data_IF_365548067523
#
_entry.id   IF_365548067523
#
_cell.length_a   1.000
_cell.length_b   1.000
_cell.length_c   1.000
_cell.angle_alpha   90.00
_cell.angle_beta   90.00
_cell.angle_gamma   90.00
#
_symmetry.space_group_name_H-M   'P 1'
#
loop_
_entity.id
_entity.type
_entity.pdbx_description
1 polymer ?
#
# COMPACT_ATOMS: atom_id res chain seq x y z
N UNK A 1 8.43 31.42 11.84
CA UNK A 1 7.35 31.56 10.84
C UNK A 1 6.08 30.51 11.25
N UNK A 2 5.39 30.54 11.75
CA UNK A 2 4.22 29.27 11.53
C UNK A 2 3.25 29.55 10.48
N UNK A 3 3.37 27.72 9.84
CA UNK A 3 3.04 27.62 8.85
C UNK A 3 1.33 26.75 8.88
N UNK A 4 0.43 26.49 8.03
CA UNK A 4 -0.29 25.56 8.55
C UNK A 4 -0.02 24.52 8.28
N UNK A 5 0.04 23.30 8.43
CA UNK A 5 0.15 21.77 8.24
C UNK A 5 -0.59 21.89 6.74
N UNK A 6 0.30 21.18 5.90
CA UNK A 6 -0.61 21.31 4.51
C UNK A 6 -0.22 19.26 4.37
N UNK A 7 0.57 18.81 4.68
CA UNK A 7 0.43 17.69 4.89
C UNK A 7 1.75 16.52 6.20
N UNK A 8 1.28 15.61 6.53
CA UNK A 8 1.31 14.89 7.89
C UNK A 8 3.07 14.22 7.24
N UNK A 9 3.27 13.58 6.44
CA UNK A 9 4.20 12.63 5.97
C UNK A 9 6.01 13.64 6.27
N UNK A 10 6.19 15.11 5.82
CA UNK A 10 7.18 15.86 5.97
C UNK A 10 7.71 16.17 7.30
N UNK A 11 6.77 16.44 8.13
CA UNK A 11 7.15 16.45 9.31
C UNK A 11 7.71 15.34 10.37
N UNK A 12 6.78 14.05 9.90
CA UNK A 12 7.31 12.94 10.50
C UNK A 12 8.51 12.38 9.77
N UNK A 13 9.16 12.45 8.41
CA UNK A 13 9.94 12.13 7.86
C UNK A 13 11.54 12.98 8.95
N UNK A 14 11.33 14.50 9.24
CA UNK A 14 12.26 15.43 9.96
C UNK A 14 12.49 14.64 11.26
N UNK A 15 11.04 13.78 12.15
CA UNK A 15 11.20 13.35 12.90
C UNK A 15 11.98 11.71 13.30
N UNK A 16 11.88 11.16 12.09
CA UNK A 16 12.20 9.53 11.66
C UNK A 16 14.12 10.14 12.01
N UNK A 17 14.50 11.34 10.58
CA UNK A 17 15.58 11.75 10.43
C UNK A 17 17.28 12.00 11.88
N UNK A 18 15.39 13.06 12.28
CA UNK A 18 16.45 13.82 14.22
C UNK A 18 16.74 12.17 14.76
N UNK A 19 15.79 11.47 15.16
CA UNK A 19 15.97 10.28 16.01
C UNK A 19 15.96 8.97 15.49
N UNK A 20 17.35 9.13 14.48
CA UNK A 20 17.78 8.11 13.93
C UNK A 20 16.63 6.71 13.70
N UNK A 21 15.51 6.82 13.14
CA UNK A 21 14.98 5.85 13.30
C UNK A 21 14.91 4.84 12.26
N UNK A 22 15.03 3.08 12.46
CA UNK A 22 15.34 2.42 11.32
C UNK A 22 14.42 1.67 11.45
N UNK A 23 13.14 1.43 12.26
CA UNK A 23 12.31 0.72 12.07
C UNK A 23 11.12 0.70 12.98
N UNK A 24 9.93 1.45 11.74
CA UNK A 24 8.78 2.07 12.63
C UNK A 24 7.75 2.07 11.73
N UNK A 25 6.93 1.90 12.49
CA UNK A 25 5.31 1.64 11.98
C UNK A 25 3.81 3.16 12.93
N UNK A 26 3.59 3.47 11.99
CA UNK A 26 2.95 4.60 12.88
C UNK A 26 1.21 4.92 11.99
N UNK A 27 0.53 5.37 12.32
CA UNK A 27 -0.48 6.09 11.58
C UNK A 27 -0.57 7.68 12.87
N UNK A 28 -1.26 8.62 11.90
CA UNK A 28 -1.70 9.78 12.19
C UNK A 28 -2.69 10.28 11.30
N UNK A 29 -3.63 10.64 12.52
CA UNK A 29 -4.73 11.60 12.16
C UNK A 29 -4.81 12.87 12.36
N UNK A 30 -4.99 13.51 11.32
CA UNK A 30 -4.95 14.98 11.81
C UNK A 30 -5.63 15.95 10.06
N UNK A 31 -5.72 17.19 11.06
CA UNK A 31 -6.35 18.43 9.95
C UNK A 31 -5.03 18.86 9.18
N UNK A 32 -5.30 18.61 7.93
CA UNK A 32 -4.53 19.37 7.11
C UNK A 32 -5.34 20.27 6.12
N UNK A 33 -3.95 21.55 5.64
CA UNK A 33 -4.75 22.32 4.91
C UNK A 33 -4.07 22.30 3.66
N UNK A 34 -5.05 22.71 2.75
CA UNK A 34 -5.02 23.55 1.01
C UNK A 34 -4.70 24.46 1.15
N UNK A 35 -4.37 25.14 -0.18
CA UNK A 35 -3.87 26.80 -0.28
C UNK A 35 -5.22 27.16 -0.83
N UNK A 36 -5.55 28.27 -0.07
CA UNK A 36 -7.09 28.93 -0.41
C UNK A 36 -7.11 29.69 -1.92
N UNK A 37 -7.98 29.40 -3.02
CA UNK A 37 -8.08 29.52 -3.87
C UNK A 37 -8.32 31.51 -4.01
N UNK A 38 -7.71 32.50 -4.39
CA UNK A 38 -8.28 33.71 -4.73
C UNK A 38 -8.06 34.52 -3.04
N UNK A 39 -9.05 34.96 -2.17
CA UNK A 39 -9.03 35.45 -1.09
C UNK A 39 -10.15 34.25 0.07
N UNK A 40 -10.21 33.55 -0.18
CA UNK A 40 -11.04 32.30 0.59
C UNK A 40 -9.87 31.84 1.63
N UNK A 41 -10.60 31.35 2.64
CA UNK A 41 -9.96 30.85 3.78
C UNK A 41 -9.48 29.43 2.95
N UNK A 42 -8.21 29.17 3.27
CA UNK A 42 -7.99 27.58 3.20
C UNK A 42 -8.63 26.88 3.14
N UNK A 43 -8.96 25.67 2.84
CA UNK A 43 -9.48 24.69 2.38
C UNK A 43 -8.76 23.64 3.93
N UNK A 44 -9.59 23.00 4.41
CA UNK A 44 -8.71 21.77 5.59
C UNK A 44 -10.18 20.41 5.45
N UNK A 45 -9.26 19.48 5.60
CA UNK A 45 -9.86 18.13 6.03
C UNK A 45 -9.18 17.21 6.15
N UNK A 46 -9.65 16.21 6.93
CA UNK A 46 -8.96 15.41 8.25
C UNK A 46 -8.47 14.18 6.98
N UNK A 47 -7.16 13.91 7.31
CA UNK A 47 -6.68 13.32 6.77
C UNK A 47 -5.98 12.06 7.93
N UNK A 48 -5.65 10.73 7.58
CA UNK A 48 -5.49 9.79 8.14
C UNK A 48 -3.90 8.94 7.00
N UNK A 49 -2.75 9.20 7.96
CA UNK A 49 -1.58 8.83 7.22
C UNK A 49 -0.88 7.59 8.03
N UNK A 50 -0.62 6.52 7.12
CA UNK A 50 -0.18 5.35 7.64
C UNK A 50 1.49 5.28 7.18
N UNK A 51 2.23 5.15 7.72
CA UNK A 51 3.78 5.00 7.18
C UNK A 51 4.35 3.82 7.94
N UNK A 52 4.99 3.24 6.83
CA UNK A 52 6.12 2.01 7.23
C UNK A 52 7.65 2.79 7.13
N UNK A 53 8.70 3.04 7.95
CA UNK A 53 9.93 3.18 8.42
C UNK A 53 10.63 1.57 7.78
N UNK A 54 11.67 1.72 7.54
CA UNK A 54 12.35 -0.47 7.60
C UNK A 54 11.57 -0.99 6.59
N UNK A 55 12.19 -2.25 6.36
CA UNK A 55 11.39 -3.38 5.63
C UNK A 55 11.71 -3.70 4.45
N UNK A 56 11.65 -4.94 3.68
CA UNK A 56 11.34 -5.01 2.51
C UNK A 56 10.53 -4.40 1.17
N UNK A 57 11.39 -3.90 0.10
CA UNK A 57 10.54 -3.44 -0.43
C UNK A 57 9.55 -4.44 -1.26
N UNK A 58 8.28 -3.65 -1.54
CA UNK A 58 7.14 -4.34 -2.21
C UNK A 58 5.78 -4.90 -1.21
N UNK A 59 6.75 -5.33 -0.08
CA UNK A 59 6.40 -6.18 1.06
C UNK A 59 5.73 -5.05 2.10
N UNK A 60 6.51 -4.15 1.94
CA UNK A 60 6.06 -2.97 3.20
C UNK A 60 4.74 -2.00 2.22
N UNK A 61 4.84 -1.97 0.70
CA UNK A 61 3.57 -1.27 -0.37
C UNK A 61 2.41 -2.27 -0.16
N UNK A 62 2.32 -3.21 -0.40
CA UNK A 62 1.47 -4.17 0.00
C UNK A 62 0.76 -3.92 1.08
N UNK A 63 1.46 -4.27 2.53
CA UNK A 63 0.91 -3.81 3.83
C UNK A 63 0.36 -2.58 3.88
N UNK A 64 0.87 -1.51 3.19
CA UNK A 64 0.49 -0.07 3.27
C UNK A 64 -1.06 0.12 2.56
N UNK A 65 -1.14 -0.65 1.51
CA UNK A 65 -2.64 -1.11 0.77
C UNK A 65 -3.64 -2.01 1.54
N UNK A 66 -3.04 -3.22 2.23
CA UNK A 66 -3.84 -3.95 2.82
C UNK A 66 -4.15 -3.35 4.24
N UNK A 67 -3.94 -2.17 4.62
CA UNK A 67 -4.32 -1.21 5.67
C UNK A 67 -5.44 -0.96 5.00
N UNK A 68 -5.50 -0.07 3.99
CA UNK A 68 -6.20 0.87 4.17
C UNK A 68 -7.69 -0.04 3.13
N UNK A 69 -7.22 -0.86 2.52
CA UNK A 69 -7.96 -2.29 2.27
C UNK A 69 -9.29 -2.50 3.60
N UNK A 70 -8.45 -3.02 4.49
CA UNK A 70 -9.32 -3.41 5.98
C UNK A 70 -10.25 -2.80 6.14
N UNK A 71 -9.51 -1.27 6.42
CA UNK A 71 -10.01 -0.19 6.76
C UNK A 71 -11.62 0.30 6.13
N UNK A 72 -11.41 0.19 4.78
CA UNK A 72 -12.46 0.55 3.71
C UNK A 72 -13.58 -0.18 3.48
N UNK A 73 -12.92 -1.18 3.91
CA UNK A 73 -14.01 -2.64 3.74
C UNK A 73 -14.81 -2.69 4.91
N UNK A 74 -14.66 -1.97 6.12
CA UNK A 74 -16.05 -1.69 7.39
C UNK A 74 -16.51 -0.88 6.99
N UNK A 75 -16.78 0.00 5.78
CA UNK A 75 -17.99 0.93 5.14
C UNK A 75 -18.21 0.51 4.19
N UNK A 76 -17.53 -0.13 3.29
CA UNK A 76 -17.94 -0.23 1.92
C UNK A 76 -17.78 -1.83 1.20
N UNK A 77 -18.42 -2.43 0.51
CA UNK A 77 -18.35 -3.24 -0.29
C UNK A 77 -17.42 -3.57 -0.92
N UNK A 78 -16.43 -4.94 -0.49
CA UNK A 78 -14.96 -4.87 -1.06
C UNK A 78 -15.17 -4.69 -2.83
N UNK A 79 -16.35 -5.15 -3.37
CA UNK A 79 -16.42 -5.24 -5.11
C UNK A 79 -16.58 -3.34 -5.54
N UNK A 80 -16.53 -2.51 -4.46
CA UNK A 80 -16.77 -0.95 -4.54
C UNK A 80 -15.28 -0.45 -4.73
N UNK A 81 -14.27 -1.20 -4.29
CA UNK A 81 -13.28 -0.62 -4.32
C UNK A 81 -12.19 -1.13 -5.04
N UNK A 82 -11.40 -0.32 -6.11
CA UNK A 82 -10.27 -0.48 -6.65
C UNK A 82 -8.72 -0.24 -6.38
N UNK A 83 -8.08 -0.59 -6.21
CA UNK A 83 -6.64 -0.63 -6.45
C UNK A 83 -5.95 -0.24 -7.53
N UNK A 84 -5.62 0.92 -7.98
CA UNK A 84 -4.36 1.20 -9.08
C UNK A 84 -3.37 0.82 -8.71
N UNK A 85 -2.36 0.85 -9.65
CA UNK A 85 -0.88 0.58 -9.08
C UNK A 85 -0.21 1.09 -10.53
N UNK A 86 1.06 1.82 -10.50
CA UNK A 86 1.89 1.94 -11.49
C UNK A 86 3.41 1.62 -10.66
N UNK A 87 4.48 2.02 -11.44
CA UNK A 87 5.94 1.91 -11.19
C UNK A 87 6.40 3.02 -11.87
N UNK A 88 7.16 4.68 -11.10
CA UNK A 88 7.94 5.03 -11.75
C UNK A 88 8.56 5.30 -12.85
N UNK A 89 9.51 4.37 -13.10
CA UNK A 89 10.03 3.74 -14.10
C UNK A 89 9.18 2.94 -15.67
N UNK A 90 8.34 2.47 -14.68
CA UNK A 90 7.39 1.93 -16.16
C UNK A 90 6.67 2.84 -17.15
N UNK A 91 5.88 4.21 -16.08
CA UNK A 91 5.56 5.21 -16.60
C UNK A 91 6.62 6.33 -17.22
N UNK A 92 7.95 6.27 -16.72
CA UNK A 92 9.04 6.93 -17.74
C UNK A 92 9.39 6.18 -19.21
N UNK A 93 9.53 5.33 -19.38
CA UNK A 93 9.71 4.20 -20.64
C UNK A 93 8.35 4.41 -21.03
N UNK A 94 7.05 4.42 -20.94
CA UNK A 94 5.93 5.30 -21.67
C UNK A 94 6.07 6.20 -22.54
N UNK A 95 6.50 7.28 -21.51
CA UNK A 95 6.96 8.51 -21.94
C UNK A 95 8.40 8.38 -23.31
N UNK A 96 9.19 7.91 -23.08
CA UNK A 96 10.17 7.50 -23.89
C UNK A 96 9.73 6.80 -25.12
N UNK A 97 8.88 6.08 -24.71
CA UNK A 97 8.52 5.18 -26.22
C UNK A 97 7.29 6.27 -27.02
N UNK A 98 6.40 7.03 -25.91
CA UNK A 98 5.55 8.30 -26.36
C UNK A 98 6.46 9.06 -27.63
N UNK A 99 7.16 9.40 -26.95
CA UNK A 99 8.28 10.38 -27.52
C UNK A 99 7.68 12.02 -26.98
N UNK A 100 7.27 11.53 -25.09
CA UNK A 100 7.29 12.61 -24.53
C UNK A 100 8.29 13.43 -23.90
N UNK A 101 8.82 14.68 -24.26
CA UNK A 101 9.57 15.46 -24.04
C UNK A 101 10.07 15.72 -22.16
N UNK A 102 11.40 15.31 -21.99
CA UNK A 102 11.19 15.88 -20.65
C UNK A 102 10.82 17.00 -19.72
N UNK A 103 10.26 18.11 -20.70
CA UNK A 103 10.22 19.71 -20.57
C UNK A 103 8.41 19.79 -20.16
N UNK A 104 7.89 18.63 -20.73
CA UNK A 104 6.34 18.55 -20.90
C UNK A 104 5.76 17.49 -19.60
N UNK A 105 6.97 16.67 -19.97
CA UNK A 105 6.14 15.16 -18.64
C UNK A 105 5.66 15.84 -17.59
N UNK A 106 5.32 17.21 -17.04
CA UNK A 106 4.86 17.40 -15.47
C UNK A 106 3.56 17.87 -16.02
N UNK A 107 3.25 18.55 -16.93
CA UNK A 107 1.82 19.18 -17.75
C UNK A 107 1.43 17.66 -18.26
N UNK A 108 1.85 16.84 -19.12
CA UNK A 108 1.22 15.77 -19.71
C UNK A 108 0.51 14.84 -18.29
N UNK A 109 1.57 14.84 -17.44
CA UNK A 109 0.98 14.35 -15.70
C UNK A 109 -0.28 14.89 -15.39
N UNK A 110 -0.47 15.80 -15.48
CA UNK A 110 -1.29 16.71 -14.86
C UNK A 110 -2.70 16.63 -15.91
N UNK A 111 -2.55 16.65 -16.90
CA UNK A 111 -4.02 16.39 -18.24
C UNK A 111 -4.02 14.45 -18.09
N UNK A 112 -3.10 14.03 -17.68
CA UNK A 112 -3.47 12.28 -17.65
C UNK A 112 -4.09 11.65 -16.11
N UNK A 113 -3.80 12.71 -15.11
CA UNK A 113 -4.34 12.49 -13.64
C UNK A 113 -5.68 12.69 -13.78
N UNK A 114 -6.50 13.30 -14.88
CA UNK A 114 -7.96 13.21 -15.22
C UNK A 114 -8.51 12.41 -15.60
N UNK A 115 -7.44 11.33 -16.69
CA UNK A 115 -8.76 10.35 -16.95
C UNK A 115 -8.55 9.06 -16.04
N UNK A 116 -7.39 9.20 -14.91
CA UNK A 116 -6.86 8.16 -14.20
C UNK A 116 -8.40 8.13 -12.82
N UNK A 117 -9.03 8.90 -12.45
CA UNK A 117 -10.26 9.47 -12.09
C UNK A 117 -11.42 8.19 -12.39
N UNK A 118 -11.11 7.52 -13.67
CA UNK A 118 -12.02 6.91 -14.61
C UNK A 118 -11.24 5.63 -14.44
N UNK A 119 -12.41 4.14 -14.30
CA UNK A 119 -11.35 2.84 -14.33
C UNK A 119 -10.83 2.37 -15.56
N UNK A 120 -9.80 2.12 -15.70
CA UNK A 120 -9.16 1.84 -17.50
C UNK A 120 -10.33 0.83 -17.98
N UNK A 121 -10.07 0.98 -19.42
CA UNK A 121 -10.77 0.46 -20.15
C UNK A 121 -12.32 0.68 -20.38
N UNK A 122 -13.04 1.49 -19.01
CA UNK A 122 -14.68 1.97 -19.07
C UNK A 122 -14.89 3.18 -20.12
N UNK A 123 -15.99 2.70 -20.60
CA UNK A 123 -16.56 3.84 -21.36
C UNK A 123 -16.31 5.39 -20.88
N UNK A 124 -16.50 5.52 -19.93
CA UNK A 124 -16.12 7.15 -19.74
C UNK A 124 -14.78 7.52 -19.93
N UNK A 125 -13.28 6.73 -18.95
CA UNK A 125 -12.36 7.05 -20.11
C UNK A 125 -12.33 7.25 -21.27
N UNK A 126 -12.77 6.16 -22.15
CA UNK A 126 -12.61 6.50 -23.60
C UNK A 126 -13.17 7.82 -23.82
N UNK A 127 -14.39 8.26 -23.39
CA UNK A 127 -14.88 9.06 -23.56
C UNK A 127 -14.04 10.70 -23.34
N UNK A 128 -13.58 10.71 -22.06
CA UNK A 128 -12.75 11.69 -21.43
C UNK A 128 -11.46 11.54 -22.31
N UNK A 129 -10.34 10.63 -23.29
CA UNK A 129 -9.92 10.93 -23.66
C UNK A 129 -9.91 11.89 -25.35
N UNK A 130 -11.18 11.97 -25.90
CA UNK A 130 -11.63 13.08 -26.89
C UNK A 130 -11.25 14.96 -26.04
N UNK A 131 -11.12 14.94 -24.98
CA UNK A 131 -10.95 16.05 -24.20
C UNK A 131 -9.46 16.19 -23.76
N UNK A 132 -8.91 15.22 -23.69
CA UNK A 132 -7.39 14.73 -23.08
C UNK A 132 -6.47 15.09 -24.56
N UNK A 133 -7.23 14.43 -25.40
CA UNK A 133 -6.40 14.56 -26.83
C UNK A 133 -6.18 16.27 -27.16
N UNK A 134 -7.42 16.88 -27.07
CA UNK A 134 -7.59 18.19 -27.40
C UNK A 134 -6.36 18.88 -27.26
N UNK A 135 -6.43 18.90 -25.31
CA UNK A 135 -5.82 19.32 -24.78
C UNK A 135 -4.12 19.33 -25.01
N UNK A 136 -3.43 18.16 -24.67
CA UNK A 136 -1.96 17.87 -25.02
C UNK A 136 -2.05 18.23 -26.62
N UNK A 137 -3.16 18.64 -27.79
CA UNK A 137 -2.67 19.03 -29.02
C UNK A 137 -2.72 20.47 -29.09
N UNK A 138 -3.30 21.26 -27.97
CA UNK A 138 -4.00 22.27 -28.36
C UNK A 138 -3.11 23.43 -27.51
N UNK A 139 -3.09 22.73 -26.67
CA UNK A 139 -2.72 23.58 -24.73
C UNK A 139 -0.69 23.16 -25.12
N UNK A 140 -0.62 22.14 -25.03
CA UNK A 140 0.96 21.46 -25.13
C UNK A 140 1.93 21.32 -26.34
N UNK A 141 0.95 21.74 -27.31
CA UNK A 141 1.98 21.56 -28.76
C UNK A 141 2.08 20.62 -29.40
N UNK A 142 1.70 18.53 -28.28
CA UNK A 142 2.31 17.99 -28.94
C UNK A 142 2.00 17.00 -30.40
N UNK A 143 3.14 16.74 -30.66
CA UNK A 143 2.70 16.05 -32.19
C UNK A 143 1.67 14.58 -32.17
N UNK A 144 1.00 14.72 -33.13
CA UNK A 144 -0.37 14.11 -33.32
C UNK A 144 -0.16 12.70 -32.87
N UNK A 145 1.37 11.79 -33.59
CA UNK A 145 1.84 10.83 -33.41
C UNK A 145 2.07 10.12 -31.58
N UNK A 146 2.89 11.39 -30.92
CA UNK A 146 2.90 11.41 -29.36
C UNK A 146 1.92 11.09 -28.66
N UNK A 147 0.51 11.88 -29.00
CA UNK A 147 -0.97 11.46 -28.57
C UNK A 147 -1.06 10.40 -28.65
N UNK A 148 -1.27 9.66 -29.94
CA UNK A 148 -1.68 8.35 -30.42
C UNK A 148 -0.57 7.22 -29.78
N UNK A 149 0.29 7.81 -29.57
CA UNK A 149 0.84 6.47 -28.82
C UNK A 149 0.83 6.37 -27.24
N UNK A 150 0.35 7.72 -26.60
CA UNK A 150 -0.12 7.90 -25.17
C UNK A 150 -1.47 7.03 -25.48
N UNK A 151 -2.14 7.32 -26.35
CA UNK A 151 -3.71 6.83 -26.34
C UNK A 151 -3.71 5.11 -26.48
N UNK A 152 -2.56 4.82 -27.41
CA UNK A 152 -2.45 3.08 -27.59
C UNK A 152 -1.69 2.62 -26.17
N UNK A 153 -0.91 3.67 -25.31
CA UNK A 153 -0.76 2.71 -24.52
C UNK A 153 -2.04 2.46 -23.04
N UNK A 154 -2.90 3.67 -22.94
CA UNK A 154 -4.02 3.54 -22.25
C UNK A 154 -4.48 2.30 -22.51
N UNK A 155 -5.11 2.13 -23.94
CA UNK A 155 -5.59 0.83 -24.56
C UNK A 155 -5.41 -0.54 -24.16
N UNK A 156 -3.52 -0.09 -24.70
CA UNK A 156 -2.96 -1.92 -24.69
C UNK A 156 -2.51 -2.33 -23.33
N UNK A 157 -1.98 -1.12 -22.31
CA UNK A 157 -0.85 -1.84 -20.96
C UNK A 157 -2.11 -1.21 -19.94
N UNK A 158 -3.25 -0.46 -19.69
CA UNK A 158 -3.65 -0.43 -19.00
C UNK A 158 -4.84 -1.07 -18.78
N UNK A 159 -5.37 -1.58 -17.72
CA UNK A 159 -6.56 -2.88 -17.15
C UNK A 159 -6.10 -3.59 -15.87
N UNK A 160 -7.48 -4.61 -15.78
CA UNK A 160 -6.99 -5.88 -15.16
C UNK A 160 -5.07 -6.16 -14.67
N UNK A 161 -4.69 -6.05 -13.27
CA UNK A 161 -3.51 -7.07 -13.55
C UNK A 161 -2.58 -7.63 -14.00
N UNK A 162 -3.37 -9.07 -14.01
CA UNK A 162 -2.70 -10.49 -14.64
C UNK A 162 -3.20 -9.72 -16.21
N UNK A 163 -3.95 -9.11 -16.71
CA UNK A 163 -4.00 -9.14 -18.86
C UNK A 163 -2.75 -8.08 -19.16
N UNK A 164 -2.55 -6.74 -18.32
CA UNK A 164 -1.74 -5.54 -18.23
C UNK A 164 -0.22 -6.06 -18.44
N UNK A 165 0.19 -6.60 -17.00
CA UNK A 165 1.27 -7.57 -16.80
C UNK A 165 1.59 -8.60 -18.10
N UNK A 166 0.71 -9.16 -18.47
CA UNK A 166 0.97 -10.38 -19.66
C UNK A 166 1.43 -9.51 -20.70
N UNK A 167 0.58 -8.62 -21.29
CA UNK A 167 0.89 -7.39 -22.13
C UNK A 167 2.37 -6.51 -22.33
N UNK A 168 2.37 -5.89 -20.81
CA UNK A 168 3.72 -5.16 -20.54
C UNK A 168 4.55 -6.12 -21.18
N UNK A 169 4.61 -7.18 -20.57
CA UNK A 169 5.86 -8.79 -20.48
C UNK A 169 5.92 -8.88 -22.30
N UNK A 170 4.98 -9.10 -22.68
CA UNK A 170 4.93 -9.34 -24.16
C UNK A 170 5.63 -7.70 -25.35
N UNK A 171 5.30 -6.21 -24.56
CA UNK A 171 6.47 -5.52 -25.27
C UNK A 171 7.55 -5.41 -24.82
N UNK A 172 8.20 -5.47 -26.17
CA UNK A 172 9.99 -4.91 -26.10
C UNK A 172 10.19 -4.19 -25.14
N UNK A 173 10.68 -4.04 -23.70
CA UNK A 173 11.68 -2.59 -23.15
C UNK A 173 13.18 -3.12 -23.51
N UNK A 174 13.50 -1.96 -24.18
CA UNK A 174 15.00 -2.28 -24.36
C UNK A 174 15.36 -2.07 -22.73
N UNK A 175 15.21 -1.32 -21.82
CA UNK A 175 15.54 -1.68 -20.70
C UNK A 175 15.76 -2.40 -18.97
N UNK A 176 16.52 -2.80 -18.71
CA UNK A 176 16.96 -3.64 -17.76
C UNK A 176 15.77 -3.15 -16.66
N UNK A 177 16.26 -1.98 -16.43
CA UNK A 177 15.52 -1.65 -15.01
C UNK A 177 14.74 -1.75 -15.33
N UNK A 178 13.46 -1.44 -16.40
CA UNK A 178 12.24 -1.15 -17.02
C UNK A 178 11.93 -3.09 -16.81
N UNK A 179 12.33 -3.97 -17.61
CA UNK A 179 11.75 -5.33 -16.87
C UNK A 179 12.19 -5.62 -15.35
N UNK A 180 12.94 -4.54 -14.30
CA UNK A 180 12.80 -5.29 -13.45
C UNK A 180 11.64 -4.48 -12.40
N UNK A 181 11.32 -3.14 -12.84
CA UNK A 181 9.95 -2.87 -12.72
C UNK A 181 8.89 -3.71 -12.93
N UNK A 182 9.01 -4.03 -13.86
CA UNK A 182 7.42 -5.22 -14.45
C UNK A 182 7.49 -6.15 -13.18
N UNK A 183 8.86 -7.01 -12.74
CA UNK A 183 8.70 -7.96 -11.73
C UNK A 183 8.23 -7.54 -10.37
N UNK A 184 9.00 -5.94 -10.41
CA UNK A 184 8.17 -5.69 -8.84
C UNK A 184 6.95 -5.62 -8.71
N UNK A 185 5.96 -4.97 -10.19
CA UNK A 185 4.79 -4.67 -10.04
C UNK A 185 4.31 -6.26 -10.09
N UNK A 186 5.05 -7.24 -10.90
CA UNK A 186 4.15 -8.39 -10.78
C UNK A 186 3.73 -9.49 -9.27
N UNK A 187 5.55 -8.83 -8.62
CA UNK A 187 5.72 -9.45 -7.15
C UNK A 187 4.85 -9.09 -6.37
N UNK A 188 4.70 -7.67 -6.46
CA UNK A 188 3.50 -6.65 -5.69
C UNK A 188 2.32 -6.90 -5.73
N UNK A 189 1.68 -7.53 -7.25
CA UNK A 189 0.33 -8.16 -7.17
C UNK A 189 -0.06 -9.69 -6.80
N UNK A 190 1.41 -10.25 -6.56
CA UNK A 190 1.58 -11.54 -6.03
C UNK A 190 1.23 -11.60 -4.36
N UNK A 191 1.71 -10.45 -3.87
CA UNK A 191 1.18 -10.16 -2.09
C UNK A 191 -0.37 -9.75 -1.95
N UNK A 192 -0.38 -9.03 -2.86
CA UNK A 192 -2.22 -8.53 -2.68
C UNK A 192 -2.88 -9.78 -2.75
N UNK A 193 -2.50 -10.18 -3.44
CA UNK A 193 -3.35 -11.76 -3.91
C UNK A 193 -3.43 -12.77 -2.53
N UNK A 194 -2.43 -12.45 -1.88
CA UNK A 194 -2.17 -13.61 -1.04
C UNK A 194 -2.88 -13.07 -0.24
N UNK A 195 -2.74 -11.83 -0.04
CA UNK A 195 -3.82 -11.21 1.19
C UNK A 195 -5.18 -10.97 0.78
N UNK A 196 -5.73 -11.31 -0.37
CA UNK A 196 -7.21 -11.50 -0.93
C UNK A 196 -7.55 -10.37 -1.69
N UNK A 197 -6.52 -9.82 -1.78
CA UNK A 197 -7.13 -8.43 -2.44
C UNK A 197 -6.82 -8.66 -4.25
N UNK A 198 -7.58 -9.23 -5.02
CA UNK A 198 -7.14 -9.97 -6.22
C UNK A 198 -8.10 -9.44 -7.30
N UNK A 199 -9.37 -9.03 -6.66
CA UNK A 199 -10.63 -8.68 -8.08
C UNK A 199 -11.02 -7.25 -8.76
N UNK A 200 -9.86 -6.53 -7.75
CA UNK A 200 -10.15 -5.01 -7.81
C UNK A 200 -8.32 -4.44 -8.19
N UNK A 201 -7.68 -4.83 -8.50
CA UNK A 201 -6.23 -4.28 -8.81
C UNK A 201 -6.00 -4.11 -10.51
N UNK A 202 -5.86 -3.17 -10.53
CA UNK A 202 -5.82 -2.67 -11.68
C UNK A 202 -3.79 -1.75 -11.57
N UNK A 203 -3.53 -2.11 -13.47
CA UNK A 203 -2.27 -1.32 -13.81
C UNK A 203 -2.81 -0.46 -14.66
N UNK A 204 -2.33 1.10 -14.18
CA UNK A 204 -2.75 2.29 -14.91
C UNK A 204 -1.22 2.57 -15.40
N UNK A 205 -0.63 2.13 -16.25
CA UNK A 205 0.56 2.71 -16.88
C UNK A 205 1.12 4.38 -17.05
N UNK A 206 -0.07 4.85 -17.34
CA UNK A 206 -0.47 6.59 -17.43
C UNK A 206 -0.74 6.76 -16.54
N UNK A 207 -0.86 6.75 -14.86
CA UNK A 207 -0.96 6.52 -13.36
C UNK A 207 0.08 7.70 -13.28
N UNK A 208 0.24 9.27 -12.96
CA UNK A 208 1.38 9.76 -12.33
C UNK A 208 1.44 9.45 -10.82
N UNK A 209 2.53 9.71 -10.16
CA UNK A 209 2.38 9.54 -8.74
C UNK A 209 2.18 11.13 -8.45
N UNK A 210 1.05 10.93 -7.45
CA UNK A 210 0.75 12.16 -6.61
C UNK A 210 1.74 12.94 -5.36
N UNK A 211 2.54 12.50 -5.21
CA UNK A 211 3.67 13.33 -5.13
C UNK A 211 4.76 13.02 -5.80
N UNK A 212 5.59 14.36 -5.74
CA UNK A 212 7.20 13.81 -6.22
C UNK A 212 8.32 13.66 -5.85
N UNK A 213 7.94 13.16 -4.57
CA UNK A 213 8.80 12.42 -3.80
C UNK A 213 8.30 10.74 -4.08
N UNK A 214 7.40 10.24 -4.49
CA UNK A 214 7.17 8.98 -4.82
C UNK A 214 7.89 8.18 -5.94
N UNK A 215 8.91 7.43 -5.15
CA UNK A 215 9.64 6.14 -6.07
C UNK A 215 9.52 5.21 -5.97
N UNK A 216 9.82 4.21 -7.34
CA UNK A 216 9.32 2.69 -7.58
C UNK A 216 7.79 2.79 -7.75
N UNK A 217 7.25 1.79 -6.95
CA UNK A 217 5.60 1.36 -6.78
C UNK A 217 4.85 2.26 -6.22
N UNK A 218 3.78 3.09 -6.53
CA UNK A 218 3.02 4.03 -6.25
C UNK A 218 1.89 3.58 -6.34
N UNK A 219 0.43 4.41 -5.45
CA UNK A 219 -0.68 3.44 -5.66
C UNK A 219 -1.85 4.37 -5.31
N UNK A 220 -3.15 4.15 -5.95
CA UNK A 220 -4.37 4.80 -5.95
C UNK A 220 -5.27 4.02 -5.43
N UNK A 221 -6.37 4.13 -4.49
CA UNK A 221 -7.50 3.55 -4.17
C UNK A 221 -8.36 4.78 -3.86
N UNK A 222 -9.35 3.95 -5.25
CA UNK A 222 -10.97 4.42 -5.48
C UNK A 222 -11.70 4.04 -4.74
N UNK A 223 -13.16 4.60 -4.47
CA UNK A 223 -14.19 3.93 -4.08
C UNK A 223 -15.58 4.04 -5.64
N UNK A 224 -15.47 3.29 -6.08
CA UNK A 224 -16.84 3.02 -7.51
C UNK A 224 -18.21 3.80 -6.61
N UNK A 225 -18.56 4.94 -7.57
CA UNK A 225 -19.81 5.19 -6.64
C UNK A 225 -21.42 4.44 -7.56
N UNK A 226 -21.78 4.50 -6.57
CA UNK A 226 -22.87 3.43 -6.86
C UNK A 226 -23.79 3.86 -7.81
N UNK A 227 -24.29 2.83 -8.83
CA UNK A 227 -25.24 3.52 -9.80
C UNK A 227 -26.36 4.09 -9.39
N UNK A 228 -26.64 4.99 -8.57
CA UNK A 228 -28.53 5.59 -8.96
C UNK A 228 -27.67 7.45 -9.26
N UNK A 229 -26.71 7.82 -9.56
CA UNK A 229 -27.09 9.05 -9.87
C UNK A 229 -25.90 9.31 -11.04
N UNK A 230 -26.34 9.61 -12.21
CA UNK A 230 -25.71 9.74 -13.33
C UNK A 230 -24.03 10.07 -13.67
N UNK A 231 -23.62 8.71 -14.11
CA UNK A 231 -22.07 8.78 -14.83
C UNK A 231 -21.38 9.11 -14.08
N UNK A 232 -20.68 8.64 -12.70
CA UNK A 232 -20.27 8.81 -11.52
C UNK A 232 -18.37 8.84 -11.52
N UNK A 233 -17.66 9.93 -11.47
CA UNK A 233 -16.25 9.79 -11.03
C UNK A 233 -16.01 8.65 -10.19
N UNK A 234 -15.09 7.56 -10.41
CA UNK A 234 -14.69 6.96 -8.97
C UNK A 234 -13.93 7.71 -8.16
N UNK A 235 -14.21 8.19 -6.54
CA UNK A 235 -14.22 9.04 -5.64
C UNK A 235 -12.15 8.26 -5.50
N UNK A 236 -11.22 9.13 -5.59
CA UNK A 236 -10.04 8.87 -4.90
C UNK A 236 -10.18 8.92 -3.24
N UNK A 237 -10.01 7.47 -2.83
CA UNK A 237 -10.01 8.00 -1.26
C UNK A 237 -8.71 8.02 -0.61
N UNK A 238 -7.73 7.19 -1.36
CA UNK A 238 -6.40 7.20 -0.75
C UNK A 238 -4.98 6.97 -2.07
N UNK A 239 -3.83 7.94 -1.81
CA UNK A 239 -2.64 7.60 -2.33
C UNK A 239 -1.29 7.37 -1.37
N UNK A 240 -0.84 6.69 -1.99
CA UNK A 240 0.71 6.53 -1.61
C UNK A 240 2.14 5.61 -2.56
N UNK A 241 3.03 5.62 -2.09
CA UNK A 241 4.07 4.66 -2.81
C UNK A 241 5.13 4.73 -1.38
N UNK A 242 6.19 4.67 -2.11
CA UNK A 242 8.06 4.86 -1.78
C UNK A 242 8.38 6.26 -1.82
N UNK A 243 8.73 6.28 -0.66
CA UNK A 243 9.49 7.99 -0.64
C UNK A 243 10.75 7.96 0.22
N UNK A 244 11.81 6.74 -0.27
CA UNK A 244 13.02 6.54 0.74
C UNK A 244 13.95 7.94 -0.22
N UNK A 245 13.20 8.55 -0.94
CA UNK A 245 14.15 9.75 -1.44
C UNK A 245 14.02 10.87 -0.65
N UNK A 246 12.81 10.86 0.13
CA UNK A 246 12.75 12.17 0.86
C UNK A 246 13.53 12.14 2.23
N UNK A 247 13.81 10.93 2.81
CA UNK A 247 14.17 10.17 4.07
C UNK A 247 15.78 10.67 3.85
N UNK A 248 16.21 10.08 2.68
CA UNK A 248 17.60 10.35 2.04
C UNK A 248 18.16 11.79 1.71
N UNK A 249 17.68 12.68 1.21
CA UNK A 249 17.59 13.72 0.86
C UNK A 249 18.09 14.48 2.45
N UNK A 250 17.31 14.10 3.62
CA UNK A 250 17.45 14.87 4.97
C UNK A 250 18.38 14.14 6.07
N UNK A 251 18.67 12.57 5.11
CA UNK A 251 19.77 11.71 6.09
C UNK A 251 21.27 12.13 6.31
N UNK A 252 21.96 12.85 7.46
CA UNK A 252 22.85 13.48 7.66
C UNK A 252 23.56 12.14 6.93
N UNK A 253 24.90 13.13 6.31
CA UNK A 253 26.12 12.31 6.15
C UNK A 253 27.16 11.79 7.00
N UNK A 254 26.85 11.94 8.14
CA UNK A 254 27.29 12.17 10.26
C UNK A 254 27.06 10.75 10.44
N UNK A 255 25.88 10.47 9.62
CA UNK A 255 25.19 8.88 10.04
C UNK A 255 26.11 8.22 9.03
N UNK A 256 26.59 7.08 10.55
CA UNK A 256 27.32 5.97 9.67
C UNK A 256 26.75 4.91 9.04
N UNK A 257 25.46 5.04 8.99
CA UNK A 257 24.42 3.62 8.33
C UNK A 257 23.66 4.46 7.34
N UNK A 258 23.52 3.64 6.62
CA UNK A 258 22.21 3.66 5.24
C UNK A 258 21.19 4.30 6.19
N UNK A 259 20.20 5.33 5.31
CA UNK A 259 19.18 5.61 5.33
C UNK A 259 17.99 4.15 5.22
N UNK A 260 16.81 4.17 6.09
CA UNK A 260 16.08 3.32 5.87
C UNK A 260 14.87 3.65 4.85
N UNK A 261 15.02 2.53 4.62
CA UNK A 261 13.37 1.93 3.76
C UNK A 261 12.14 2.82 4.35
N UNK A 262 11.30 3.21 2.96
CA UNK A 262 10.21 4.52 3.93
C UNK A 262 8.95 4.23 2.72
N UNK A 263 8.00 3.70 2.90
CA UNK A 263 6.69 3.86 2.47
C UNK A 263 5.41 4.16 3.11
N UNK A 264 4.27 5.21 2.43
CA UNK A 264 3.39 5.10 3.38
C UNK A 264 2.11 5.62 2.74
N UNK A 265 0.90 5.55 2.98
CA UNK A 265 -0.56 5.85 2.56
C UNK A 265 -0.95 7.02 3.30
N UNK A 266 -1.36 7.97 2.54
CA UNK A 266 -2.28 9.30 3.12
C UNK A 266 -3.79 8.40 2.73
N UNK A 267 -4.81 8.78 3.38
CA UNK A 267 -6.43 8.55 3.48
C UNK A 267 -7.12 9.86 3.62
N UNK A 268 -8.06 9.92 2.66
CA UNK A 268 -8.74 11.34 2.67
C UNK A 268 -10.05 10.82 3.63
N UNK A 269 -9.81 11.04 4.85
CA UNK A 269 -10.92 10.25 6.14
C UNK A 269 -12.60 11.22 5.93
N UNK A 270 -12.65 12.09 5.69
CA UNK A 270 -13.42 13.16 5.98
C UNK A 270 -14.28 12.96 4.31
N UNK A 271 -13.89 12.20 3.36
CA UNK A 271 -14.74 11.41 2.01
C UNK A 271 -14.72 10.07 2.09
N UNK A 272 -14.01 9.37 3.18
CA UNK A 272 -14.69 7.96 3.35
C UNK A 272 -16.23 8.36 4.43
N UNK A 273 -16.15 9.33 5.37
CA UNK A 273 -17.25 9.37 6.27
C UNK A 273 -18.06 10.14 5.72
N UNK A 274 -18.21 11.05 4.70
CA UNK A 274 -18.95 11.80 3.63
C UNK A 274 -19.88 10.34 2.71
N UNK A 275 -19.26 9.72 2.15
CA UNK A 275 -19.51 8.63 1.65
C UNK A 275 -20.39 7.37 2.32
N UNK A 276 -20.06 7.00 3.41
CA UNK A 276 -20.72 6.07 4.22
C UNK A 276 -21.49 6.31 4.87
N UNK A 277 -22.84 5.45 4.03
CA UNK A 277 -23.94 5.72 4.83
C UNK A 277 -23.31 5.19 6.45
N UNK A 278 -24.60 5.76 7.37
CA UNK A 278 -24.10 6.37 8.92
C UNK A 278 -24.87 4.72 9.49
N UNK A 279 -24.14 3.88 9.13
CA UNK A 279 -24.73 2.27 10.11
C UNK A 279 -23.49 1.74 10.53
N UNK A 280 -22.65 2.71 11.35
CA UNK A 280 -21.45 2.55 12.52
C UNK A 280 -22.00 1.34 13.20
N UNK A 281 -21.65 0.23 12.64
CA UNK A 281 -21.45 -1.44 13.32
C UNK A 281 -20.69 -0.44 14.80
N UNK A 282 -20.77 -0.70 16.01
CA UNK A 282 -20.01 -0.76 17.09
C UNK A 282 -18.89 -1.07 17.05
N UNK A 283 -17.49 -0.59 17.93
CA UNK A 283 -16.14 -1.32 17.30
C UNK A 283 -16.34 -3.00 18.10
N UNK A 284 -16.24 -3.91 17.66
CA UNK A 284 -15.76 -5.04 18.06
C UNK A 284 -14.61 -4.76 19.14
N UNK A 285 -15.24 -5.79 20.00
CA UNK A 285 -14.26 -5.84 21.25
C UNK A 285 -12.38 -6.20 20.76
N UNK A 286 -11.93 -5.48 20.79
CA UNK A 286 -10.21 -5.93 20.20
C UNK A 286 -10.00 -6.62 21.28
N UNK A 287 -9.23 -7.74 21.04
CA UNK A 287 -8.54 -8.61 22.12
C UNK A 287 -6.95 -8.11 21.91
N UNK A 288 -6.58 -7.95 23.33
CA UNK A 288 -5.25 -7.45 23.50
C UNK A 288 -4.28 -8.23 24.03
N UNK A 289 -4.39 -8.94 22.72
CA UNK A 289 -3.01 -10.02 22.30
C UNK A 289 -2.41 -9.48 21.54
N UNK A 290 -0.87 -8.79 21.68
CA UNK A 290 0.49 -8.53 20.35
C UNK A 290 0.56 -9.75 20.13
N UNK A 291 0.66 -10.14 18.90
CA UNK A 291 1.61 -11.40 18.36
C UNK A 291 2.61 -11.50 17.12
N UNK A 292 3.65 -11.74 17.34
CA UNK A 292 4.66 -12.11 15.87
C UNK A 292 4.41 -13.55 15.44
N UNK A 293 3.94 -13.48 14.09
CA UNK A 293 4.30 -14.57 13.37
C UNK A 293 5.68 -14.83 12.83
N UNK A 294 6.27 -15.54 13.19
CA UNK A 294 7.51 -16.05 13.39
C UNK A 294 7.98 -17.09 11.96
N UNK A 295 8.89 -17.46 11.50
CA UNK A 295 8.81 -18.31 10.97
C UNK A 295 10.87 -19.22 11.40
N UNK A 296 10.93 -20.06 11.40
CA UNK A 296 12.09 -21.47 11.15
C UNK A 296 12.48 -22.17 10.36
N UNK A 297 13.30 -21.72 9.92
CA UNK A 297 13.85 -22.58 8.10
C UNK A 297 12.80 -22.25 6.99
N UNK A 298 12.84 -23.09 6.04
CA UNK A 298 11.91 -23.02 4.99
C UNK A 298 12.24 -21.65 3.82
N UNK A 299 13.18 -20.85 4.17
CA UNK A 299 13.40 -19.87 3.39
C UNK A 299 12.31 -18.60 3.53
N UNK A 300 12.53 -18.49 4.99
CA UNK A 300 11.65 -17.61 5.64
C UNK A 300 9.72 -17.42 6.11
N UNK A 301 9.48 -18.58 4.49
CA UNK A 301 7.65 -18.99 5.02
C UNK A 301 7.05 -17.43 4.79
N UNK A 302 7.54 -16.72 4.09
CA UNK A 302 7.06 -15.43 3.74
C UNK A 302 5.59 -15.33 3.47
N UNK A 303 4.71 -16.23 2.41
CA UNK A 303 3.56 -16.17 2.40
C UNK A 303 2.58 -16.87 3.83
N UNK A 304 2.95 -18.21 3.97
CA UNK A 304 2.73 -18.33 4.93
C UNK A 304 2.38 -17.30 6.09
N UNK A 305 3.45 -16.54 6.52
CA UNK A 305 3.73 -15.57 7.60
C UNK A 305 2.74 -14.65 6.95
N UNK A 306 2.37 -14.47 5.98
CA UNK A 306 0.84 -13.03 5.34
C UNK A 306 0.16 -13.69 5.40
N UNK A 307 -0.12 -14.93 5.15
CA UNK A 307 -1.50 -15.17 5.01
C UNK A 307 -1.90 -15.61 6.37
N UNK A 308 -1.12 -15.88 7.73
CA UNK A 308 -1.67 -15.80 8.73
C UNK A 308 -1.89 -14.93 9.53
N UNK A 309 -1.04 -14.14 9.61
CA UNK A 309 -1.24 -12.43 9.67
C UNK A 309 -2.71 -11.59 9.24
N UNK A 310 -3.03 -12.09 8.39
CA UNK A 310 -3.96 -11.89 7.82
C UNK A 310 -5.49 -12.02 8.35
N UNK A 311 -5.29 -13.41 8.80
CA UNK A 311 -5.71 -14.19 9.64
C UNK A 311 -6.36 -13.95 10.70
N UNK A 312 -5.22 -12.82 11.49
CA UNK A 312 -5.24 -13.08 12.76
C UNK A 312 -6.40 -11.40 12.81
N UNK A 313 -5.42 -10.53 11.73
CA UNK A 313 -6.01 -9.15 11.60
C UNK A 313 -7.97 -9.05 11.26
N UNK A 314 -8.10 -10.20 10.17
CA UNK A 314 -9.66 -10.46 10.12
C UNK A 314 -10.68 -10.91 11.57
N UNK A 315 -9.65 -11.15 12.56
CA UNK A 315 -10.05 -11.83 13.29
C UNK A 315 -9.93 -11.07 14.41
N UNK A 316 -9.65 -9.46 14.17
CA UNK A 316 -9.98 -8.51 15.42
C UNK A 316 -8.29 -8.60 16.04
N UNK A 317 -7.60 -9.11 15.84
CA UNK A 317 -6.27 -9.37 16.71
C UNK A 317 -5.41 -8.72 15.96
N UNK A 318 -4.54 -8.05 17.10
CA UNK A 318 -3.12 -7.60 16.70
C UNK A 318 -1.98 -8.28 16.63
N UNK A 319 -1.51 -8.56 14.99
CA UNK A 319 -0.42 -9.36 14.62
C UNK A 319 0.48 -8.95 14.02
N UNK A 320 1.65 -9.02 14.16
CA UNK A 320 2.92 -8.56 12.82
C UNK A 320 3.67 -9.61 12.74
N UNK A 321 4.48 -9.38 11.53
CA UNK A 321 5.36 -10.24 10.68
C UNK A 321 6.58 -9.63 10.88
N UNK A 322 7.91 -9.88 10.77
CA UNK A 322 9.71 -9.05 10.72
C UNK A 322 9.18 -9.08 9.00
N UNK A 323 9.34 -7.56 8.64
CA UNK A 323 9.01 -7.18 6.94
C UNK A 323 10.73 -7.52 6.24
N UNK A 324 10.87 -9.34 6.11
CA UNK A 324 11.96 -9.41 6.02
C UNK A 324 11.13 -10.85 4.77
N UNK A 325 11.88 -11.11 4.37
CA UNK A 325 11.64 -12.33 3.37
C UNK A 325 11.90 -13.34 3.99
N UNK A 326 13.26 -13.62 4.39
CA UNK A 326 14.07 -14.49 5.28
C UNK A 326 14.67 -14.15 5.91
N UNK A 327 13.39 -13.71 7.33
CA UNK A 327 14.52 -13.34 8.75
C UNK A 327 14.76 -14.49 9.74
N UNK A 328 16.31 -14.36 10.51
CA UNK A 328 16.42 -15.36 11.23
C UNK A 328 15.71 -15.32 12.33
N UNK A 329 15.53 -16.40 12.65
CA UNK A 329 14.55 -16.81 14.12
C UNK A 329 15.53 -15.75 15.32
N UNK A 330 16.98 -15.01 15.09
CA UNK A 330 17.38 -14.39 16.35
C UNK A 330 16.86 -12.77 15.61
N UNK A 331 16.78 -12.27 14.64
CA UNK A 331 16.16 -10.97 14.22
C UNK A 331 15.04 -10.96 14.30
N UNK A 332 14.11 -12.02 14.45
CA UNK A 332 12.25 -12.33 14.60
C UNK A 332 12.07 -11.74 15.88
N UNK A 333 12.85 -12.73 17.10
CA UNK A 333 12.93 -12.12 18.85
C UNK A 333 13.49 -11.48 19.12
N UNK A 334 14.52 -10.77 18.45
CA UNK A 334 15.11 -9.26 18.26
C UNK A 334 14.02 -8.26 18.21
N UNK A 335 13.12 -8.37 17.36
CA UNK A 335 11.91 -7.55 16.84
C UNK A 335 11.00 -7.96 17.62
N UNK A 336 10.82 -8.52 18.46
CA UNK A 336 9.94 -8.98 19.20
C UNK A 336 10.06 -8.01 20.34
N UNK A 337 11.35 -8.11 21.22
CA UNK A 337 11.60 -7.53 22.21
C UNK A 337 11.71 -6.07 21.84
N UNK A 338 11.65 -5.46 20.97
CA UNK A 338 12.38 -4.45 20.34
C UNK A 338 10.71 -3.55 20.47
N UNK A 339 9.37 -4.45 19.42
CA UNK A 339 7.91 -4.12 20.15
C UNK A 339 6.99 -4.45 21.22
N UNK A 340 7.97 -4.72 22.30
CA UNK A 340 7.23 -5.29 23.45
C UNK A 340 6.36 -6.42 23.39
N UNK A 341 6.13 -7.18 21.92
CA UNK A 341 5.23 -8.30 21.74
C UNK A 341 5.61 -9.61 22.43
N UNK A 342 5.04 -10.17 23.18
CA UNK A 342 5.27 -11.30 24.21
C UNK A 342 4.73 -12.94 23.48
N UNK A 343 3.82 -12.76 22.24
CA UNK A 343 3.57 -13.80 22.07
C UNK A 343 3.72 -14.42 20.76
N UNK A 344 4.38 -15.18 20.55
CA UNK A 344 5.15 -15.63 19.21
C UNK A 344 4.20 -16.84 18.32
N UNK A 345 3.57 -16.85 17.50
CA UNK A 345 3.48 -18.06 16.74
C UNK A 345 4.43 -18.29 15.86
N UNK A 346 5.59 -19.47 15.60
CA UNK A 346 6.15 -19.73 15.07
C UNK A 346 6.09 -20.97 13.96
N UNK A 347 6.00 -20.62 12.56
CA UNK A 347 5.90 -21.54 11.56
C UNK A 347 7.26 -22.40 10.94
N UNK A 348 6.76 -23.51 10.91
CA UNK A 348 8.03 -24.45 10.23
C UNK A 348 7.26 -25.40 9.32
N UNK A 349 8.30 -25.43 8.05
CA UNK A 349 7.98 -26.26 6.84
C UNK A 349 7.43 -27.63 7.39
N UNK A 350 8.11 -28.25 8.27
CA UNK A 350 7.86 -29.77 8.39
C UNK A 350 6.46 -29.58 9.53
N UNK A 351 6.17 -28.74 10.38
CA UNK A 351 4.93 -28.52 11.22
C UNK A 351 3.62 -27.96 9.88
N UNK A 352 4.06 -27.42 8.88
CA UNK A 352 2.95 -27.46 7.98
C UNK A 352 2.52 -28.24 6.86
N UNK A 353 3.57 -29.18 6.31
CA UNK A 353 3.18 -30.28 5.55
C UNK A 353 2.84 -30.92 6.09
N UNK A 354 3.53 -31.37 7.32
CA UNK A 354 3.99 -33.19 7.94
C UNK A 354 2.64 -33.19 8.95
N UNK A 355 2.66 -32.27 9.78
CA UNK A 355 1.84 -32.27 10.86
C UNK A 355 0.26 -31.25 10.93
N UNK A 356 0.34 -30.38 10.20
CA UNK A 356 -0.73 -29.72 10.59
C UNK A 356 -0.57 -27.92 11.83
N UNK A 357 0.28 -28.36 12.14
CA UNK A 357 0.75 -27.76 13.37
C UNK A 357 1.71 -26.77 14.27
N UNK A 358 1.59 -25.74 14.62
CA UNK A 358 2.26 -24.81 15.02
C UNK A 358 2.65 -24.44 16.12
N UNK A 359 3.68 -23.88 16.63
CA UNK A 359 3.94 -23.55 17.72
C UNK A 359 3.55 -22.23 18.43
N UNK A 360 3.03 -22.04 19.36
CA UNK A 360 2.38 -20.89 20.43
C UNK A 360 3.67 -20.96 21.32
N UNK A 361 4.54 -19.78 21.25
CA UNK A 361 5.34 -19.00 22.42
C UNK A 361 4.83 -17.97 23.05
N UNK A 362 4.64 -17.95 24.54
CA UNK A 362 4.98 -16.46 25.43
C UNK A 362 6.11 -16.68 26.09
N UNK A 363 6.81 -15.71 25.71
CA UNK A 363 7.93 -15.23 26.15
C UNK A 363 7.99 -15.30 27.71
N UNK A 364 7.50 -14.04 28.59
CA UNK A 364 7.32 -14.36 29.59
C UNK A 364 7.13 -15.12 30.71
N UNK A 365 6.10 -15.79 30.20
CA UNK A 365 5.48 -17.33 30.99
C UNK A 365 6.62 -18.24 30.47
N UNK A 366 7.24 -18.50 29.94
CA UNK A 366 8.04 -19.03 29.21
C UNK A 366 7.86 -20.44 29.08
N UNK A 367 6.54 -20.22 28.34
CA UNK A 367 4.90 -21.46 27.81
C UNK A 367 4.99 -21.39 26.76
N UNK A 368 4.79 -22.80 26.21
CA UNK A 368 5.12 -23.37 25.01
C UNK A 368 3.97 -24.14 24.47
N UNK A 369 3.46 -24.15 23.68
CA UNK A 369 2.19 -25.12 22.84
C UNK A 369 2.26 -24.94 21.55
N UNK A 370 2.07 -26.71 21.13
CA UNK A 370 1.54 -27.00 19.71
C UNK A 370 0.01 -26.89 19.45
N UNK A 371 -0.46 -26.40 18.15
CA UNK A 371 -1.54 -25.74 18.00
C UNK A 371 -1.58 -26.14 16.52
N UNK A 372 -3.49 -26.55 15.94
CA UNK A 372 -3.47 -26.76 14.63
C UNK A 372 -3.51 -25.98 14.18
N UNK A 373 -2.86 -25.36 12.54
CA UNK A 373 -3.12 -24.18 11.96
C UNK A 373 -4.59 -23.82 11.83
N UNK A 374 -5.38 -24.52 11.42
CA UNK A 374 -6.85 -24.49 11.97
C UNK A 374 -7.55 -23.62 13.24
N UNK A 375 -7.11 -24.07 14.25
CA UNK A 375 -7.67 -23.74 15.80
C UNK A 375 -6.51 -22.41 16.19
N UNK A 376 -6.17 -21.59 15.97
CA UNK A 376 -4.49 -20.64 16.26
C UNK A 376 -5.64 -19.42 17.14
N UNK A 377 -6.42 -19.36 15.80
CA UNK A 377 -7.81 -18.19 16.13
C UNK A 377 -8.36 -18.31 17.81
N UNK A 378 -9.53 -19.42 17.51
CA UNK A 378 -9.82 -20.03 18.87
C UNK A 378 -8.69 -20.65 20.16
N UNK A 379 -7.93 -20.84 20.12
CA UNK A 379 -6.90 -21.23 21.17
C UNK A 379 -6.44 -19.23 21.60
N UNK A 380 -6.12 -18.72 20.79
CA UNK A 380 -5.38 -17.52 20.94
C UNK A 380 -6.64 -16.63 21.74
N UNK A 381 -8.18 -16.49 20.97
CA UNK A 381 -9.57 -16.28 22.02
C UNK A 381 -9.82 -16.83 23.19
N UNK A 382 -9.67 -17.60 23.17
CA UNK A 382 -9.74 -18.67 25.06
C UNK A 382 -8.43 -18.45 25.83
N UNK A 383 -7.26 -18.36 25.54
CA UNK A 383 -6.20 -18.01 25.55
C UNK A 383 -6.11 -16.55 26.64
N UNK A 384 -7.05 -15.50 25.57
CA UNK A 384 -7.01 -13.83 26.10
C UNK A 384 -7.94 -13.87 26.81
N UNK A 385 -9.33 -14.51 26.75
CA UNK A 385 -10.29 -14.43 28.00
C UNK A 385 -10.01 -15.00 29.61
N UNK A 386 -8.90 -16.04 29.84
CA UNK A 386 -7.84 -16.19 30.84
C UNK A 386 -7.16 -15.77 30.99
N UNK A 387 -6.70 -14.21 30.59
CA UNK A 387 -5.29 -14.01 30.57
C UNK A 387 -4.19 -14.67 31.09
N UNK A 388 -4.01 -16.04 30.14
CA UNK A 388 -3.17 -16.72 29.88
C UNK A 388 -2.34 -17.83 31.20
N UNK A 389 -3.39 -16.76 32.63
CA UNK A 389 -2.97 -17.46 33.71
C UNK A 389 -3.53 -19.11 33.81
N UNK A 390 -4.66 -19.80 32.97
CA UNK A 390 -5.60 -20.82 33.22
C UNK A 390 -5.06 -22.00 32.91
N UNK A 391 -3.84 -21.54 31.59
CA UNK A 391 -3.26 -22.77 30.54
C UNK A 391 -2.32 -23.86 31.54
N UNK A 392 -2.84 -24.02 32.88
CA UNK A 392 -2.57 -25.40 33.40
C UNK A 392 -2.60 -26.52 32.65
N UNK A 393 -1.69 -27.26 32.26
CA UNK A 393 -1.63 -28.81 31.98
C UNK A 393 -2.44 -28.89 30.36
#
# INVERSE_FOLDING_TARGET
>A
MLELCHELRTPFVNWVVVNQVFSFKRYEINRVYRRAVGHSTPNHFYQGDFDIIGGSSLLTEAEAVKVVMDLATKFFHPSAIDVRLNHTRVLQEIWCWAGVSSEVRQSVAELLSLIVSSPPQSTKRKSNWGFIRRQLLQDLHLAEAVVDRLQTADLRFCGSADNALARLRGAVFPDKLACKALEELSTMVSYLRTWSIVNNVWIDVLMPPTEVYYSGIHFQIFLKEHMQVSASEATLMAVGGRYDYLVQQKWSSENRSNPPGAVGISLALEKVFRLCSIDVRPPRVELNINVLVCSKGGGGLLLERMELVAELWQANMKAEFVPLSDPSLTEQYEYAAEHDIKCLIILTEAGLTQSGLVKIRHLELKKEREVERGFIIKFLTEASSTQFRSLSI
#
